data_IF_235444256969
#
_entry.id   IF_235444256969
#
_cell.length_a   1.000
_cell.length_b   1.000
_cell.length_c   1.000
_cell.angle_alpha   90.00
_cell.angle_beta   90.00
_cell.angle_gamma   90.00
#
_symmetry.space_group_name_H-M   'P 1'
#
loop_
_entity.id
_entity.type
_entity.pdbx_description
1 polymer ?
#
# COMPACT_ATOMS: atom_id res chain seq x y z
N UNK A 1 -6.88 10.79 -13.86
CA UNK A 1 -6.37 12.15 -12.86
C UNK A 1 -4.78 11.85 -12.35
N UNK A 2 -3.84 12.85 -12.42
CA UNK A 2 -2.54 12.45 -12.25
C UNK A 2 -2.56 12.64 -10.30
N UNK A 3 -2.00 11.62 -10.14
CA UNK A 3 -1.69 11.47 -8.61
C UNK A 3 -0.87 12.41 -8.20
N UNK A 4 -0.50 13.37 -7.07
CA UNK A 4 -0.02 14.93 -6.62
C UNK A 4 1.04 13.96 -5.64
N UNK A 5 2.21 13.36 -6.49
CA UNK A 5 3.19 12.82 -5.36
C UNK A 5 3.87 13.42 -4.13
N UNK A 6 3.83 14.91 -4.49
CA UNK A 6 3.97 15.65 -3.23
C UNK A 6 3.38 15.84 -2.00
N UNK A 7 2.01 14.51 -1.99
CA UNK A 7 0.77 14.50 -1.03
C UNK A 7 1.00 12.84 -0.29
N UNK A 8 1.48 12.07 0.41
CA UNK A 8 1.39 10.97 0.75
C UNK A 8 0.65 10.32 1.19
N UNK A 9 -1.04 11.08 1.58
CA UNK A 9 -2.14 10.91 1.71
C UNK A 9 -2.81 10.41 0.45
N UNK A 10 -2.76 11.37 -0.74
CA UNK A 10 -3.11 10.85 -1.67
C UNK A 10 -2.38 10.00 -2.56
N UNK A 11 -1.19 9.40 -2.39
CA UNK A 11 -0.46 8.68 -3.22
C UNK A 11 -1.03 7.34 -2.39
N UNK A 12 -1.19 7.56 -1.05
CA UNK A 12 -1.94 6.04 -0.16
C UNK A 12 -3.31 5.69 -0.99
N UNK A 13 -4.47 6.99 -1.00
CA UNK A 13 -5.40 6.74 -1.55
C UNK A 13 -5.72 6.05 -2.86
N UNK A 14 -4.92 6.45 -3.65
CA UNK A 14 -4.62 6.13 -5.12
C UNK A 14 -4.18 4.27 -5.23
N UNK A 15 -3.06 4.45 -4.20
CA UNK A 15 -2.63 2.38 -4.18
C UNK A 15 -3.94 2.31 -3.78
N UNK A 16 -4.79 2.10 -2.45
CA UNK A 16 -6.24 1.59 -2.57
C UNK A 16 -7.22 1.51 -3.48
N UNK A 17 -7.14 2.47 -4.45
CA UNK A 17 -8.36 2.60 -5.41
C UNK A 17 -8.20 1.60 -6.36
N UNK A 18 -6.63 1.59 -6.83
CA UNK A 18 -6.32 1.23 -8.33
C UNK A 18 -5.83 -0.42 -7.58
N UNK A 19 -5.43 -0.77 -6.10
CA UNK A 19 -5.23 -1.64 -5.98
C UNK A 19 -6.25 -3.29 -6.55
N UNK A 20 -5.43 -4.44 -7.32
CA UNK A 20 -6.09 -4.88 -7.89
C UNK A 20 -5.64 -6.16 -7.41
N UNK A 21 -6.47 -7.69 -7.55
CA UNK A 21 -5.71 -8.79 -7.08
C UNK A 21 -5.25 -9.63 -8.48
N UNK A 22 -4.98 -10.77 -8.89
CA UNK A 22 -4.41 -11.57 -9.76
C UNK A 22 -5.87 -12.08 -10.54
N UNK A 23 -6.32 -12.44 -9.50
CA UNK A 23 -8.23 -13.42 -10.16
C UNK A 23 -8.93 -12.08 -9.72
N UNK A 24 -8.71 -10.71 -9.70
CA UNK A 24 -10.19 -9.62 -9.58
C UNK A 24 -9.85 -8.28 -10.03
N UNK A 25 -9.20 -8.14 -11.50
CA UNK A 25 -8.63 -7.20 -11.78
C UNK A 25 -9.81 -6.08 -12.47
N UNK A 26 -11.05 -6.36 -12.23
CA UNK A 26 -12.05 -5.44 -12.61
C UNK A 26 -12.49 -4.01 -11.39
N UNK A 27 -12.53 -4.96 -9.97
CA UNK A 27 -12.92 -3.77 -8.71
C UNK A 27 -11.58 -3.97 -8.05
N UNK A 28 -11.90 -2.75 -7.01
CA UNK A 28 -10.93 -1.94 -6.18
C UNK A 28 -10.55 -3.28 -5.19
N UNK A 29 -9.59 -4.16 -4.39
CA UNK A 29 -9.29 -5.18 -4.01
C UNK A 29 -9.49 -5.63 -2.28
N UNK A 30 -9.63 -4.27 -1.98
CA UNK A 30 -9.68 -3.84 -0.36
C UNK A 30 -10.28 -4.85 0.21
N UNK A 31 -11.81 -4.95 -0.36
CA UNK A 31 -12.83 -5.42 0.58
C UNK A 31 -12.41 -6.87 0.70
N UNK A 32 -12.01 -7.41 -0.95
CA UNK A 32 -11.66 -8.72 -1.07
C UNK A 32 -10.80 -9.15 -0.64
N UNK A 33 -10.00 -8.54 -0.14
CA UNK A 33 -8.56 -9.03 0.57
C UNK A 33 -8.32 -8.79 2.04
N UNK A 34 -9.75 -8.22 2.80
CA UNK A 34 -10.05 -8.40 4.33
C UNK A 34 -11.23 -9.23 4.33
N UNK A 35 -12.02 -10.14 3.23
CA UNK A 35 -12.20 -10.99 3.62
C UNK A 35 -11.82 -12.52 3.16
N UNK A 36 -10.80 -12.55 2.25
CA UNK A 36 -10.04 -13.70 2.03
C UNK A 36 -9.27 -13.39 3.16
N UNK A 37 -8.28 -12.43 3.87
CA UNK A 37 -7.61 -12.74 5.16
C UNK A 37 -8.50 -13.02 6.90
N UNK A 38 -9.95 -13.06 6.74
CA UNK A 38 -10.34 -13.52 7.51
C UNK A 38 -10.95 -15.04 7.27
N UNK A 39 -11.04 -15.85 5.29
CA UNK A 39 -11.38 -16.31 5.36
C UNK A 39 -9.84 -17.73 5.96
N UNK A 40 -8.82 -16.95 5.60
CA UNK A 40 -7.91 -17.61 5.41
C UNK A 40 -7.18 -17.84 7.28
N UNK A 41 -7.44 -17.39 8.30
CA UNK A 41 -7.83 -17.00 9.48
C UNK A 41 -8.97 -18.56 9.77
N UNK A 42 -9.56 -18.52 9.49
CA UNK A 42 -10.44 -19.70 9.72
C UNK A 42 -9.94 -21.21 9.51
N UNK A 43 -9.18 -21.34 7.86
CA UNK A 43 -9.09 -21.82 7.71
C UNK A 43 -7.90 -22.54 7.92
N UNK A 44 -6.73 -21.78 8.69
CA UNK A 44 -6.05 -22.09 9.48
C UNK A 44 -6.33 -22.60 11.26
N UNK A 45 -7.21 -22.24 12.09
CA UNK A 45 -7.84 -22.68 12.50
C UNK A 45 -8.68 -24.27 12.11
N UNK A 46 -9.33 -24.38 11.80
CA UNK A 46 -10.00 -25.69 11.37
C UNK A 46 -8.78 -27.02 10.84
N UNK A 47 -7.79 -26.30 10.26
CA UNK A 47 -6.84 -27.43 10.12
C UNK A 47 -5.61 -27.21 10.80
N UNK A 48 -5.64 -26.49 11.76
CA UNK A 48 -4.19 -27.05 13.22
C UNK A 48 -5.15 -27.46 14.21
N UNK A 49 -6.31 -27.07 14.76
CA UNK A 49 -7.18 -27.38 16.16
C UNK A 49 -8.28 -28.84 15.59
N UNK A 50 -8.70 -29.03 14.24
CA UNK A 50 -9.24 -30.16 13.61
C UNK A 50 -10.56 -29.99 14.28
N UNK A 51 -11.13 -28.22 14.55
CA UNK A 51 -12.56 -27.97 14.36
C UNK A 51 -13.19 -27.54 13.46
N UNK A 52 -14.68 -28.26 13.93
CA UNK A 52 -15.76 -27.84 12.89
C UNK A 52 -16.44 -26.30 13.12
N UNK A 53 -16.37 -25.54 12.07
CA UNK A 53 -17.37 -24.32 12.72
C UNK A 53 -18.48 -24.39 12.58
N UNK A 54 -19.35 -25.38 12.62
CA UNK A 54 -20.79 -25.70 12.48
C UNK A 54 -21.16 -26.41 13.86
N UNK A 55 -19.98 -27.39 14.18
CA UNK A 55 -20.39 -28.48 15.40
C UNK A 55 -19.65 -27.92 16.59
N UNK A 56 -18.77 -27.11 16.85
CA UNK A 56 -17.81 -26.95 17.50
C UNK A 56 -17.86 -24.60 17.44
N UNK A 57 -18.84 -24.28 17.11
CA UNK A 57 -19.37 -22.64 16.96
C UNK A 57 -18.71 -22.24 18.31
N UNK A 58 -18.88 -22.48 19.15
CA UNK A 58 -18.49 -22.09 20.46
C UNK A 58 -16.97 -21.81 20.68
N UNK A 59 -15.83 -23.17 20.64
CA UNK A 59 -15.04 -23.24 20.76
C UNK A 59 -13.98 -22.55 19.38
N UNK A 60 -14.79 -22.45 17.95
CA UNK A 60 -14.24 -21.62 17.45
C UNK A 60 -14.29 -20.96 17.38
N UNK A 61 -15.52 -19.76 17.60
CA UNK A 61 -15.34 -18.06 17.79
C UNK A 61 -14.20 -17.74 19.09
N UNK A 62 -14.43 -18.53 20.00
CA UNK A 62 -12.78 -18.30 20.48
C UNK A 62 -11.53 -18.78 20.10
N UNK A 63 -10.96 -19.45 19.25
CA UNK A 63 -9.79 -19.20 19.05
C UNK A 63 -9.77 -18.31 17.50
N UNK A 64 -10.90 -18.06 16.96
CA UNK A 64 -10.67 -16.89 15.65
C UNK A 64 -10.76 -15.95 16.44
N UNK A 65 -11.42 -15.69 17.58
CA UNK A 65 -10.61 -13.75 18.39
C UNK A 65 -9.15 -14.04 18.36
N UNK A 66 -8.89 -15.31 19.29
CA UNK A 66 -7.59 -14.87 19.95
C UNK A 66 -6.68 -15.00 18.40
N UNK A 67 -6.94 -15.47 17.52
CA UNK A 67 -6.30 -15.79 16.20
C UNK A 67 -6.10 -14.29 15.52
N UNK A 68 -6.83 -13.38 15.53
CA UNK A 68 -7.26 -12.24 15.22
C UNK A 68 -6.19 -11.65 16.01
N UNK A 69 -6.43 -11.34 17.46
CA UNK A 69 -5.60 -10.85 18.25
C UNK A 69 -4.08 -11.26 18.25
N UNK A 70 -3.50 -11.90 17.81
CA UNK A 70 -2.37 -12.45 17.54
C UNK A 70 -2.12 -12.07 16.28
N UNK A 71 -2.47 -11.81 15.14
CA UNK A 71 -2.02 -11.30 13.67
C UNK A 71 -2.27 -9.72 13.94
N UNK A 72 -3.29 -8.99 14.51
CA UNK A 72 -2.88 -7.69 14.77
C UNK A 72 -2.28 -7.14 15.78
N UNK A 73 -1.82 -8.20 16.89
CA UNK A 73 -0.46 -7.61 17.77
C UNK A 73 0.59 -6.88 16.87
N UNK A 74 1.39 -7.59 15.86
CA UNK A 74 1.85 -7.22 15.12
C UNK A 74 1.98 -5.69 14.00
N UNK A 75 0.60 -6.28 13.67
CA UNK A 75 0.20 -4.72 12.73
C UNK A 75 -0.34 -3.83 13.58
N UNK A 76 -0.58 -3.60 15.22
CA UNK A 76 -0.71 -2.58 16.21
C UNK A 76 1.09 -1.76 16.15
N UNK A 77 2.36 -2.80 16.15
CA UNK A 77 3.38 -2.20 16.16
C UNK A 77 3.28 -0.95 15.13
N UNK A 78 3.02 -1.10 14.02
CA UNK A 78 2.95 -0.34 12.90
C UNK A 78 1.93 0.97 12.99
N UNK A 79 0.86 0.05 13.10
CA UNK A 79 -0.17 1.73 13.59
C UNK A 79 -1.27 0.73 14.35
N UNK A 80 -1.39 0.97 15.78
CA UNK A 80 -2.65 1.09 16.53
C UNK A 80 -3.97 1.32 16.17
N UNK A 81 -3.94 2.57 15.32
CA UNK A 81 -5.00 2.76 14.58
C UNK A 81 -5.42 1.71 13.35
N UNK A 82 -4.47 1.45 12.56
CA UNK A 82 -5.10 0.59 11.50
C UNK A 82 -5.75 -1.21 12.37
N UNK A 83 -4.55 -1.57 12.85
CA UNK A 83 -5.03 -2.69 13.84
C UNK A 83 -6.53 -2.68 14.85
N UNK A 84 -6.70 -1.57 14.96
CA UNK A 84 -8.11 -0.93 15.66
C UNK A 84 -9.46 -1.31 14.50
N UNK A 85 -9.44 -0.50 13.70
CA UNK A 85 -9.90 -1.05 12.27
C UNK A 85 -10.57 -1.89 11.93
N UNK A 86 -9.04 -2.71 11.66
CA UNK A 86 -9.40 -4.11 11.37
C UNK A 86 -10.20 -4.81 12.53
N UNK A 87 -9.77 -5.14 13.26
CA UNK A 87 -10.92 -5.57 14.86
C UNK A 87 -11.94 -4.97 14.77
N UNK A 88 -12.55 -4.01 14.40
CA UNK A 88 -13.68 -3.28 14.08
C UNK A 88 -14.24 -4.17 13.29
N UNK A 89 -13.59 -4.27 11.68
CA UNK A 89 -14.37 -4.81 10.44
C UNK A 89 -14.30 -6.48 11.36
N UNK A 90 -13.53 -7.73 11.73
CA UNK A 90 -13.82 -7.98 11.92
C UNK A 90 -15.06 -8.65 12.92
N UNK A 91 -15.19 -8.24 14.23
CA UNK A 91 -16.75 -7.67 14.99
C UNK A 91 -17.54 -7.26 13.77
N UNK A 92 -17.88 -6.41 13.34
CA UNK A 92 -18.59 -6.02 12.89
C UNK A 92 -19.11 -7.29 11.52
N UNK A 93 -18.34 -8.06 10.77
CA UNK A 93 -18.90 -8.96 10.34
C UNK A 93 -19.22 -10.14 10.72
N UNK A 94 -18.68 -10.60 12.04
CA UNK A 94 -18.98 -11.68 12.99
C UNK A 94 -20.46 -11.43 14.01
N UNK A 95 -21.03 -10.29 14.00
CA UNK A 95 -22.83 -9.86 14.10
C UNK A 95 -23.55 -9.56 13.35
N UNK A 96 -23.06 -9.28 11.73
CA UNK A 96 -23.76 -8.88 10.66
C UNK A 96 -23.88 -7.33 10.41
N UNK A 97 -22.99 -6.91 11.30
CA UNK A 97 -23.16 -4.98 11.29
C UNK A 97 -22.44 -4.75 10.11
N UNK A 98 -23.44 -4.16 8.96
CA UNK A 98 -23.27 -4.24 7.26
C UNK A 98 -22.38 -2.70 7.56
N UNK A 99 -23.55 -1.66 8.22
CA UNK A 99 -23.13 -0.33 8.57
C UNK A 99 -21.43 0.13 8.94
N UNK A 100 -20.96 -0.88 10.17
CA UNK A 100 -19.96 -0.66 10.75
C UNK A 100 -18.44 -0.81 9.95
N UNK A 101 -18.87 -2.12 9.01
CA UNK A 101 -17.80 -2.89 8.25
C UNK A 101 -17.51 -2.02 6.97
N UNK A 102 -18.75 -1.19 6.53
CA UNK A 102 -18.76 -0.28 5.31
C UNK A 102 -18.14 0.78 6.14
N UNK A 103 -18.20 1.57 6.98
CA UNK A 103 -17.45 2.85 7.74
C UNK A 103 -16.45 2.18 7.87
N UNK A 104 -15.43 1.47 8.21
CA UNK A 104 -14.57 0.57 8.55
C UNK A 104 -13.88 0.39 6.86
N UNK A 105 -14.26 0.21 5.89
CA UNK A 105 -13.76 0.13 4.53
C UNK A 105 -13.36 1.31 4.05
N UNK A 106 -14.65 2.61 4.19
CA UNK A 106 -14.51 3.93 3.91
C UNK A 106 -13.24 4.62 4.73
N UNK A 107 -12.62 4.53 5.72
CA UNK A 107 -11.67 5.04 6.95
C UNK A 107 -10.32 4.33 6.02
N UNK A 108 -10.75 3.01 5.95
CA UNK A 108 -9.64 2.37 5.22
C UNK A 108 -9.08 2.90 3.56
N UNK A 109 -9.84 3.23 3.23
CA UNK A 109 -9.59 4.35 1.67
C UNK A 109 -9.48 5.75 1.51
N UNK A 110 -9.03 5.94 3.10
CA UNK A 110 -8.48 7.15 3.37
C UNK A 110 -9.90 8.13 3.66
N UNK A 111 -11.28 7.84 3.29
CA UNK A 111 -12.33 9.17 3.40
C UNK A 111 -12.70 9.27 5.24
N UNK A 112 -12.62 10.46 5.20
CA UNK A 112 -13.02 11.18 6.43
C UNK A 112 -14.17 10.37 7.15
N UNK A 113 -14.52 10.06 8.62
CA UNK A 113 -15.50 9.41 9.14
C UNK A 113 -15.68 10.20 9.77
N UNK A 114 -16.89 10.26 11.19
CA UNK A 114 -17.60 10.88 12.04
C UNK A 114 -16.92 10.76 13.23
N UNK A 115 -17.31 11.96 14.11
CA UNK A 115 -16.24 11.28 15.44
C UNK A 115 -17.26 9.95 15.77
N UNK A 116 -18.26 9.83 15.98
CA UNK A 116 -18.61 8.62 16.48
C UNK A 116 -18.78 7.18 15.52
N UNK A 117 -18.70 7.33 14.72
CA UNK A 117 -17.51 6.19 13.99
C UNK A 117 -16.35 5.50 14.43
N UNK A 118 -15.21 6.96 14.57
CA UNK A 118 -13.87 7.03 15.34
C UNK A 118 -14.00 6.06 16.38
N UNK A 119 -15.03 6.45 16.98
CA UNK A 119 -15.17 6.42 18.84
C UNK A 119 -15.70 4.66 19.13
N UNK A 120 -16.32 4.58 18.19
CA UNK A 120 -17.20 2.95 17.76
C UNK A 120 -15.78 1.91 17.14
N UNK A 121 -14.83 2.80 16.42
CA UNK A 121 -13.71 2.05 15.87
C UNK A 121 -12.26 2.43 16.25
N UNK A 122 -12.59 2.85 17.50
CA UNK A 122 -11.53 3.25 18.57
C UNK A 122 -10.34 3.24 17.75
N UNK A 123 -10.41 4.41 16.55
CA UNK A 123 -9.76 5.31 16.05
C UNK A 123 -9.44 6.40 16.08
N UNK A 124 -8.06 6.96 16.83
CA UNK A 124 -7.78 8.53 16.43
C UNK A 124 -8.01 9.46 15.71
N UNK A 125 -7.42 8.40 14.67
CA UNK A 125 -6.57 9.91 13.57
C UNK A 125 -7.22 9.21 12.36
N UNK A 126 -7.32 10.32 11.50
CA UNK A 126 -7.32 10.20 9.75
C UNK A 126 -6.40 9.70 9.32
N UNK A 127 -6.31 9.27 7.74
CA UNK A 127 -5.45 9.69 7.21
C UNK A 127 -4.97 11.18 6.76
N UNK A 128 -3.35 11.10 7.14
CA UNK A 128 -2.92 12.35 7.11
C UNK A 128 -1.63 12.41 6.37
N UNK A 129 -0.93 13.44 5.64
CA UNK A 129 0.44 12.87 5.35
C UNK A 129 1.21 12.17 6.54
N UNK A 130 1.27 12.50 7.55
CA UNK A 130 2.17 11.79 8.96
C UNK A 130 1.98 10.65 9.14
N UNK A 131 1.24 10.09 8.77
CA UNK A 131 0.55 8.59 8.89
C UNK A 131 0.34 7.97 7.30
N UNK A 132 0.79 8.41 6.21
CA UNK A 132 0.27 7.81 5.89
C UNK A 132 1.09 6.55 4.71
N UNK A 133 2.68 6.83 5.04
CA UNK A 133 3.37 5.64 5.19
C UNK A 133 3.57 4.36 5.93
N UNK A 134 3.25 4.40 7.40
CA UNK A 134 3.04 3.90 8.27
C UNK A 134 1.53 2.84 7.57
N UNK A 135 0.74 3.52 6.60
CA UNK A 135 -1.00 3.01 6.34
C UNK A 135 -0.44 2.25 4.93
N UNK A 136 0.04 2.82 4.14
CA UNK A 136 1.38 2.04 3.64
C UNK A 136 1.71 0.50 3.94
N UNK A 137 2.74 0.89 5.01
CA UNK A 137 3.12 -1.02 5.44
C UNK A 137 2.04 -1.35 5.97
N UNK A 138 1.20 -1.49 6.66
CA UNK A 138 0.22 -1.62 7.46
C UNK A 138 -0.76 -2.59 5.96
N UNK A 139 -1.22 -1.72 4.79
CA UNK A 139 -2.01 -2.66 4.25
C UNK A 139 -0.77 -4.07 3.76
N UNK A 140 -0.03 -3.66 3.30
CA UNK A 140 1.22 -4.55 2.82
C UNK A 140 1.18 -6.11 3.94
N UNK A 141 1.24 -5.80 5.27
CA UNK A 141 0.95 -6.19 6.11
C UNK A 141 -0.18 -7.42 6.00
N UNK A 142 -1.30 -6.79 5.83
CA UNK A 142 -2.20 -7.19 5.57
C UNK A 142 -2.60 -8.00 4.89
N UNK A 143 -1.91 -7.69 3.44
CA UNK A 143 -1.59 -8.90 2.44
C UNK A 143 -1.18 -9.95 2.75
N UNK A 144 0.34 -9.79 3.34
CA UNK A 144 1.14 -11.11 3.88
C UNK A 144 -0.22 -12.15 4.67
N UNK A 145 -0.57 -11.43 5.46
CA UNK A 145 -1.21 -12.45 6.35
C UNK A 145 -2.65 -12.54 5.57
N UNK A 146 -3.28 -12.07 4.87
CA UNK A 146 -3.97 -12.83 3.85
C UNK A 146 -3.76 -13.99 2.73
N UNK A 147 -2.35 -14.66 2.57
CA UNK A 147 -2.09 -15.15 1.85
C UNK A 147 -1.05 -14.76 0.71
N UNK A 148 -1.14 -12.94 0.38
CA UNK A 148 -0.39 -12.82 -1.06
C UNK A 148 0.87 -12.57 -0.29
N UNK A 149 2.18 -13.07 -1.70
CA UNK A 149 3.31 -12.99 -1.70
C UNK A 149 4.22 -11.25 -1.11
N UNK A 150 2.93 -10.13 -2.03
CA UNK A 150 3.01 -8.60 -1.29
C UNK A 150 2.72 -7.84 -2.59
N UNK A 151 3.20 -6.61 -2.53
CA UNK A 151 2.43 -5.20 -3.56
C UNK A 151 3.39 -4.93 -4.23
N UNK A 152 2.92 -4.96 -5.84
CA UNK A 152 3.64 -4.31 -6.57
C UNK A 152 3.07 -2.52 -7.05
N UNK A 153 3.62 -1.87 -6.64
CA UNK A 153 3.15 -0.37 -6.47
C UNK A 153 3.82 -0.05 -8.00
N UNK A 154 2.67 0.44 -9.02
CA UNK A 154 3.25 0.96 -10.52
C UNK A 154 3.19 2.34 -10.32
N UNK A 155 4.01 3.28 -10.36
CA UNK A 155 3.86 4.70 -10.77
C UNK A 155 4.40 5.32 -12.11
N UNK A 156 3.24 5.77 -13.07
CA UNK A 156 3.17 6.10 -14.68
C UNK A 156 3.55 7.71 -14.74
N UNK A 157 4.29 7.87 -15.38
CA UNK A 157 4.23 9.20 -16.02
C UNK A 157 4.88 9.95 -14.83
N UNK A 158 5.85 9.64 -14.78
CA UNK A 158 6.64 10.76 -13.43
C UNK A 158 6.69 12.12 -14.13
N UNK A 159 7.12 12.37 -15.47
CA UNK A 159 7.09 13.93 -16.28
C UNK A 159 6.31 14.12 -15.51
N UNK A 160 4.78 13.94 -15.29
CA UNK A 160 4.24 14.94 -14.47
C UNK A 160 4.57 16.06 -13.58
N UNK A 161 4.99 15.17 -12.83
CA UNK A 161 5.81 16.10 -11.92
C UNK A 161 7.04 17.23 -12.35
N UNK A 162 6.95 17.31 -13.12
CA UNK A 162 7.73 18.62 -13.87
C UNK A 162 6.61 19.81 -14.60
N UNK A 163 5.80 19.36 -14.61
CA UNK A 163 4.72 20.27 -14.57
C UNK A 163 3.66 20.86 -13.64
N UNK A 164 4.33 20.69 -12.16
CA UNK A 164 4.16 21.58 -11.01
C UNK A 164 4.44 22.88 -11.21
N UNK A 165 3.37 23.87 -11.24
CA UNK A 165 3.66 25.52 -11.22
C UNK A 165 4.68 26.34 -9.82
N UNK A 166 4.65 25.50 -8.82
CA UNK A 166 5.04 25.53 -7.68
C UNK A 166 6.80 24.62 -7.66
N UNK A 167 7.64 25.25 -7.25
CA UNK A 167 8.88 24.48 -7.13
C UNK A 167 8.55 23.73 -5.67
N UNK A 168 8.28 24.40 -4.71
CA UNK A 168 8.23 23.64 -3.24
C UNK A 168 7.23 22.31 -3.74
N UNK A 169 6.58 22.40 -4.53
CA UNK A 169 5.51 21.50 -4.91
C UNK A 169 6.32 19.91 -5.46
N UNK A 170 7.00 20.24 -6.62
CA UNK A 170 8.33 19.89 -6.88
C UNK A 170 8.86 19.24 -6.25
N UNK A 171 9.60 19.81 -5.79
CA UNK A 171 10.91 19.34 -4.33
C UNK A 171 10.35 18.56 -3.69
N UNK A 172 9.12 18.50 -2.88
CA UNK A 172 8.19 17.40 -2.13
C UNK A 172 8.12 16.36 -2.67
N UNK A 173 7.52 16.48 -4.00
CA UNK A 173 7.57 15.47 -4.81
C UNK A 173 8.67 14.75 -4.91
N UNK A 174 9.92 15.16 -5.29
CA UNK A 174 10.57 14.19 -5.55
C UNK A 174 12.00 13.73 -3.94
N UNK A 175 11.34 14.37 -2.92
CA UNK A 175 11.62 14.23 -1.73
C UNK A 175 10.62 12.65 -1.61
N UNK A 176 9.45 12.57 -1.22
CA UNK A 176 8.72 11.28 -1.22
C UNK A 176 9.30 10.50 -2.18
N UNK A 177 9.42 10.69 -3.66
CA UNK A 177 10.02 9.82 -4.33
C UNK A 177 11.07 8.91 -3.59
N UNK A 178 12.22 10.07 -3.38
CA UNK A 178 13.27 9.49 -2.58
C UNK A 178 13.26 8.75 -1.66
N UNK A 179 12.16 9.02 -0.61
CA UNK A 179 12.05 8.40 0.45
C UNK A 179 11.64 7.23 -0.12
N UNK A 180 10.48 6.55 -0.68
CA UNK A 180 10.01 5.34 -1.50
C UNK A 180 11.24 4.52 -1.45
N UNK A 181 12.28 5.13 -2.21
CA UNK A 181 13.21 4.18 -3.12
C UNK A 181 13.76 3.95 -1.79
N UNK A 182 14.41 4.88 -0.81
CA UNK A 182 15.55 4.42 0.44
C UNK A 182 14.39 3.47 1.10
N UNK A 183 13.53 3.46 1.43
CA UNK A 183 12.17 2.20 2.41
C UNK A 183 12.41 0.89 1.64
N UNK A 184 12.15 1.04 0.25
CA UNK A 184 12.52 0.03 -0.22
C UNK A 184 13.70 -1.20 -0.32
N UNK A 185 14.81 0.33 -0.66
CA UNK A 185 16.44 -0.68 -0.69
C UNK A 185 16.58 -0.89 1.56
N UNK A 186 16.03 0.03 1.88
CA UNK A 186 16.54 -0.35 3.54
C UNK A 186 15.17 -1.08 4.67
N UNK A 187 14.73 -2.09 3.39
CA UNK A 187 13.55 -3.14 4.15
C UNK A 187 12.28 -2.21 4.81
N UNK A 188 12.14 -1.14 4.69
CA UNK A 188 11.27 -0.46 5.47
C UNK A 188 10.25 -0.68 4.52
N UNK A 189 9.88 -1.79 3.21
CA UNK A 189 8.49 -1.83 2.71
C UNK A 189 8.98 -3.41 2.41
N UNK A 190 9.13 -4.28 2.95
CA UNK A 190 9.05 -5.62 2.75
C UNK A 190 8.09 -6.29 1.93
N UNK A 191 8.46 -7.11 0.90
CA UNK A 191 7.84 -7.74 0.28
C UNK A 191 6.88 -6.41 -0.68
N UNK A 192 7.16 -5.07 -0.93
CA UNK A 192 6.83 -4.66 -1.83
C UNK A 192 8.19 -3.99 -2.76
N UNK A 193 7.88 -4.19 -3.99
CA UNK A 193 8.21 -3.82 -5.45
C UNK A 193 7.23 -2.40 -6.20
N UNK A 194 8.55 -1.63 -5.90
CA UNK A 194 8.09 -0.49 -6.78
C UNK A 194 8.55 -0.29 -8.02
N UNK A 195 7.79 0.43 -9.41
CA UNK A 195 7.68 0.74 -10.49
C UNK A 195 7.55 1.75 -10.77
N UNK A 196 8.99 2.42 -11.56
CA UNK A 196 8.41 3.51 -11.67
C UNK A 196 8.71 3.86 -13.09
N UNK A 197 7.89 4.66 -14.24
CA UNK A 197 8.41 4.82 -15.64
C UNK A 197 7.81 6.04 -15.45
N UNK A 198 8.64 7.04 -16.66
CA UNK A 198 8.70 8.30 -17.03
C UNK A 198 9.40 8.78 -18.37
N UNK A 199 9.84 9.64 -19.10
CA UNK A 199 10.92 9.81 -20.13
C UNK A 199 12.06 10.58 -19.84
N UNK A 200 12.95 10.29 -20.89
CA UNK A 200 14.14 10.68 -20.50
C UNK A 200 14.67 11.90 -19.99
N UNK A 201 13.63 13.21 -20.20
CA UNK A 201 13.93 14.25 -20.12
C UNK A 201 13.23 14.19 -18.50
N UNK A 202 12.86 13.43 -17.65
CA UNK A 202 12.70 13.54 -16.66
C UNK A 202 13.92 13.33 -15.60
N UNK A 203 15.19 12.37 -16.40
CA UNK A 203 16.71 12.36 -16.00
C UNK A 203 17.44 13.49 -16.38
N UNK A 204 17.24 14.42 -17.86
CA UNK A 204 17.87 15.28 -18.28
C UNK A 204 18.01 16.80 -17.64
N UNK A 205 16.57 16.79 -17.68
CA UNK A 205 16.32 18.87 -17.11
C UNK A 205 16.72 18.96 -15.84
N UNK A 206 17.04 20.38 -15.56
CA UNK A 206 16.80 21.08 -14.57
C UNK A 206 15.58 20.82 -13.80
N UNK A 207 14.24 20.92 -14.25
CA UNK A 207 13.43 21.02 -13.61
C UNK A 207 13.20 19.08 -13.19
N UNK A 208 13.77 18.24 -13.72
CA UNK A 208 13.56 16.49 -13.42
C UNK A 208 14.64 16.28 -12.55
N UNK A 209 14.61 15.24 -12.45
CA UNK A 209 15.70 14.84 -11.16
C UNK A 209 16.72 15.41 -10.62
N UNK A 210 17.75 16.20 -11.55
CA UNK A 210 18.92 16.83 -11.38
C UNK A 210 18.46 17.53 -10.46
N UNK A 211 17.14 18.35 -10.30
CA UNK A 211 16.83 19.26 -9.24
C UNK A 211 17.04 18.78 -7.97
N UNK A 212 16.73 17.73 -7.48
CA UNK A 212 16.79 16.87 -6.34
C UNK A 212 18.55 16.39 -6.01
N UNK A 213 19.34 16.72 -6.16
CA UNK A 213 20.54 15.71 -5.83
C UNK A 213 20.88 14.61 -5.53
N UNK A 214 20.20 14.39 -3.88
CA UNK A 214 20.09 13.68 -3.31
C UNK A 214 19.49 12.29 -3.81
N UNK A 215 17.96 12.75 -4.85
CA UNK A 215 17.23 11.27 -5.74
C UNK A 215 18.62 11.34 -6.92
N UNK A 216 18.70 12.16 -7.88
CA UNK A 216 19.65 12.26 -8.69
C UNK A 216 20.66 11.17 -8.51
N UNK A 217 21.66 10.92 -7.03
CA UNK A 217 22.62 10.03 -7.10
C UNK A 217 22.04 8.76 -6.65
N UNK A 218 20.62 8.69 -6.71
CA UNK A 218 20.24 6.97 -6.26
C UNK A 218 20.23 6.49 -7.86
N UNK A 219 19.33 7.41 -8.62
CA UNK A 219 19.16 6.48 -10.18
C UNK A 219 20.24 6.93 -11.16
N UNK A 220 20.79 7.75 -10.72
CA UNK A 220 21.86 7.74 -12.18
C UNK A 220 22.77 6.74 -12.54
N UNK A 221 22.83 6.25 -13.33
CA UNK A 221 23.21 5.14 -14.59
C UNK A 221 24.39 6.20 -15.49
N UNK A 222 25.32 5.51 -15.15
CA UNK A 222 26.72 5.31 -15.83
C UNK A 222 26.25 5.09 -17.65
N UNK A 223 26.39 6.13 -18.14
CA UNK A 223 26.09 6.25 -19.31
C UNK A 223 26.56 5.45 -20.59
N UNK A 224 27.90 5.41 -20.35
CA UNK A 224 29.15 4.53 -20.76
C UNK A 224 29.37 3.42 -20.72
N UNK A 225 28.52 2.35 -20.05
CA UNK A 225 28.55 1.22 -19.32
C UNK A 225 28.06 0.52 -20.87
N UNK A 226 28.89 0.16 -21.78
CA UNK A 226 28.40 -0.94 -23.33
C UNK A 226 28.05 -2.11 -22.76
N UNK A 227 27.45 -2.77 -21.76
CA UNK A 227 26.90 -3.77 -21.15
C UNK A 227 25.28 -3.60 -20.27
N UNK A 228 24.37 -3.65 -20.93
CA UNK A 228 23.28 -3.69 -20.23
C UNK A 228 23.22 -4.33 -18.95
N UNK A 229 23.80 -3.33 -18.14
CA UNK A 229 23.32 -3.97 -16.81
C UNK A 229 22.28 -4.06 -15.75
N UNK A 230 21.42 -5.47 -15.60
CA UNK A 230 20.24 -5.18 -15.33
C UNK A 230 19.57 -4.76 -13.69
N UNK A 231 21.01 -5.09 -13.26
CA UNK A 231 20.89 -4.73 -11.72
C UNK A 231 21.17 -3.26 -11.38
N UNK A 232 20.70 -2.32 -12.19
CA UNK A 232 21.07 -0.80 -12.32
C UNK A 232 19.44 -0.96 -12.09
N UNK A 233 19.41 0.76 -11.24
CA UNK A 233 18.07 0.99 -10.71
C UNK A 233 16.91 1.64 -11.70
N UNK A 234 17.33 2.59 -13.09
CA UNK A 234 17.57 2.51 -14.12
C UNK A 234 17.09 1.96 -15.29
N UNK A 235 16.47 1.79 -15.96
CA UNK A 235 16.55 0.70 -17.69
C UNK A 235 15.75 1.94 -18.55
N UNK A 236 16.78 1.87 -19.49
CA UNK A 236 16.03 2.78 -20.78
C UNK A 236 15.84 1.46 -21.88
N UNK A 237 14.76 2.18 -22.06
CA UNK A 237 13.96 1.40 -23.55
C UNK A 237 14.41 2.24 -24.25
N UNK A 238 15.08 0.97 -25.17
CA UNK A 238 15.22 1.70 -26.68
C UNK A 238 14.00 1.45 -27.68
N UNK A 239 14.06 2.67 -28.08
CA UNK A 239 12.57 2.89 -29.23
C UNK A 239 12.99 1.49 -30.34
N UNK A 240 11.34 0.75 -30.29
CA UNK A 240 11.13 -0.05 -31.31
C UNK A 240 11.38 0.52 -32.75
N UNK A 241 12.41 0.70 -32.95
CA UNK A 241 12.72 0.86 -34.71
C UNK A 241 11.66 -0.45 -35.27
N UNK A 242 11.23 -0.38 -35.88
CA UNK A 242 10.41 -0.97 -37.26
C UNK A 242 10.81 -0.98 -38.01
N UNK A 243 12.49 -1.16 -38.68
CA UNK A 243 13.26 -1.49 -39.57
C UNK A 243 12.72 -2.36 -40.34
N UNK A 244 11.85 -2.46 -41.04
CA UNK A 244 11.55 -3.50 -41.87
C UNK A 244 12.69 -4.00 -42.77
#
# INVERSE_FOLDING_TARGET
>A
SETPLNKFEEVYKKIIENMRTPENKKVPALAIILEEWLLKMEEIICEVNDIDPIDDEEIFLAEMEKRIEMELTDLGKVSSNFANAIRTYYKAKTVGDNVTAQAVLAWLKGEKISLSLKKTMNVAVNLERSNAILFIKAINMLLKSAGYSGLVIIMDELETVRNYVKKSSRDEAYENLRYFIDEADGNGFENCFFLYSGTTELMETERGFKSLEPLYQRIKVDKEDKFRNLRQPVIYLKEFNNSK
#
